data_IF_558533278633
#
_entry.id   IF_558533278633
#
_cell.length_a   1.000
_cell.length_b   1.000
_cell.length_c   1.000
_cell.angle_alpha   90.00
_cell.angle_beta   90.00
_cell.angle_gamma   90.00
#
_symmetry.space_group_name_H-M   'P 1'
#
loop_
_entity.id
_entity.type
_entity.pdbx_description
1 polymer ?
#
# COMPACT_ATOMS: atom_id res chain seq x y z
N UNK A 1 -65.20 -13.43 1.12
CA UNK A 1 -64.25 -11.90 0.62
C UNK A 1 -63.21 -11.73 1.65
N UNK A 2 -61.55 -12.12 1.09
CA UNK A 2 -60.99 -11.19 0.47
C UNK A 2 -60.47 -10.13 1.85
N UNK A 3 -58.72 -10.51 2.03
CA UNK A 3 -58.12 -10.23 1.33
C UNK A 3 -56.79 -10.45 2.30
N UNK A 4 -55.71 -11.67 0.91
CA UNK A 4 -54.87 -12.02 1.18
C UNK A 4 -53.62 -11.06 1.61
N UNK A 5 -52.74 -11.60 2.41
CA UNK A 5 -51.51 -10.97 3.21
C UNK A 5 -50.55 -11.56 2.06
N UNK A 6 -50.09 -10.31 1.49
CA UNK A 6 -48.95 -10.68 0.95
C UNK A 6 -47.73 -10.46 1.47
N UNK A 7 -46.83 -11.82 1.14
CA UNK A 7 -45.79 -11.80 1.96
C UNK A 7 -44.83 -11.59 0.62
N UNK A 8 -44.06 -9.88 1.33
CA UNK A 8 -43.07 -9.34 0.43
C UNK A 8 -41.69 -9.96 0.64
N UNK A 9 -41.25 -11.24 0.08
CA UNK A 9 -39.87 -11.70 -0.39
C UNK A 9 -39.15 -10.34 -0.56
N UNK A 10 -38.08 -9.87 0.55
CA UNK A 10 -36.74 -9.20 -0.15
C UNK A 10 -36.31 -10.23 -0.68
N UNK A 11 -36.01 -10.83 -1.97
CA UNK A 11 -35.04 -10.73 -3.15
C UNK A 11 -33.80 -10.02 -3.07
N UNK A 12 -32.97 -9.47 -3.04
CA UNK A 12 -31.74 -8.75 -3.03
C UNK A 12 -31.13 -9.16 -4.50
N UNK A 13 -31.65 -8.57 -5.39
CA UNK A 13 -31.51 -8.68 -7.01
C UNK A 13 -29.82 -8.08 -7.23
N UNK A 14 -28.94 -9.01 -7.08
CA UNK A 14 -27.72 -8.44 -7.53
C UNK A 14 -27.60 -8.80 -8.74
N UNK A 15 -28.10 -7.95 -9.51
CA UNK A 15 -27.91 -8.02 -10.81
C UNK A 15 -28.10 -6.63 -11.43
N UNK A 16 -27.13 -5.86 -10.92
CA UNK A 16 -26.77 -4.80 -11.51
C UNK A 16 -25.66 -4.84 -12.38
N UNK A 17 -25.91 -4.59 -13.67
CA UNK A 17 -25.15 -4.61 -15.37
C UNK A 17 -24.07 -4.23 -14.84
N UNK A 18 -22.73 -5.13 -15.00
CA UNK A 18 -21.54 -4.82 -15.06
C UNK A 18 -21.68 -4.86 -17.17
N UNK A 19 -22.01 -3.44 -17.02
CA UNK A 19 -21.14 -2.44 -18.48
C UNK A 19 -19.44 -2.31 -18.68
N UNK A 20 -19.51 -3.95 -19.13
CA UNK A 20 -17.87 -4.04 -19.14
C UNK A 20 -17.41 -3.17 -20.50
N UNK A 21 -16.70 -2.17 -19.46
CA UNK A 21 -15.72 -1.01 -20.27
C UNK A 21 -15.13 -2.02 -21.74
N UNK A 22 -15.94 -1.38 -22.89
CA UNK A 22 -15.06 -2.10 -24.46
C UNK A 22 -13.20 -1.97 -24.39
N UNK A 23 -12.53 -1.92 -23.60
CA UNK A 23 -11.06 -1.83 -23.75
C UNK A 23 -10.45 -2.95 -24.10
N UNK A 24 -10.92 -4.06 -24.16
CA UNK A 24 -10.42 -5.14 -24.43
C UNK A 24 -10.38 -5.93 -26.23
N UNK A 25 -10.87 -5.04 -27.10
CA UNK A 25 -11.04 -5.47 -27.95
C UNK A 25 -10.17 -4.70 -29.23
N UNK A 26 -9.41 -3.96 -28.84
CA UNK A 26 -8.49 -2.93 -29.82
C UNK A 26 -6.79 -2.99 -29.24
N UNK A 27 -6.62 -4.80 -29.38
CA UNK A 27 -5.52 -5.19 -29.55
C UNK A 27 -5.02 -6.24 -29.90
N UNK A 28 -5.88 -6.71 -31.32
CA UNK A 28 -5.75 -8.09 -31.92
C UNK A 28 -5.19 -7.27 -33.37
N UNK A 29 -4.84 -6.42 -33.70
CA UNK A 29 -4.23 -5.81 -34.87
C UNK A 29 -3.37 -5.49 -34.97
N UNK A 30 -1.60 -5.66 -34.64
CA UNK A 30 -0.56 -5.60 -35.61
C UNK A 30 0.63 -6.84 -35.14
N UNK A 31 0.23 -7.95 -35.43
CA UNK A 31 1.61 -9.25 -35.38
C UNK A 31 2.36 -8.64 -36.62
N UNK A 32 3.60 -8.36 -36.26
CA UNK A 32 4.69 -8.24 -36.95
C UNK A 32 5.91 -8.46 -36.29
N UNK A 33 6.78 -9.56 -36.33
CA UNK A 33 7.84 -10.26 -35.88
C UNK A 33 8.97 -9.73 -35.89
N UNK A 34 9.81 -9.15 -34.66
CA UNK A 34 11.11 -8.88 -34.36
C UNK A 34 11.41 -9.75 -33.07
N UNK A 35 12.58 -9.89 -32.75
CA UNK A 35 13.35 -10.56 -32.20
C UNK A 35 13.50 -9.99 -30.78
N UNK A 36 13.49 -10.58 -29.26
CA UNK A 36 12.84 -9.26 -28.77
C UNK A 36 14.30 -9.20 -27.83
N UNK A 37 14.41 -7.38 -27.74
CA UNK A 37 15.25 -6.78 -27.10
C UNK A 37 14.97 -6.90 -25.82
N UNK A 38 15.68 -6.66 -24.37
CA UNK A 38 15.27 -6.95 -22.83
C UNK A 38 14.60 -5.25 -22.39
N UNK A 39 13.88 -4.85 -23.32
CA UNK A 39 13.50 -3.49 -23.34
C UNK A 39 12.28 -3.48 -22.56
N UNK A 40 11.15 -4.49 -22.32
CA UNK A 40 9.95 -4.62 -21.80
C UNK A 40 9.88 -4.24 -20.51
N UNK A 41 11.52 -4.91 -19.87
CA UNK A 41 11.73 -5.25 -18.16
C UNK A 41 11.83 -3.35 -17.80
N UNK A 42 12.76 -2.86 -18.66
CA UNK A 42 12.98 -1.80 -18.54
C UNK A 42 12.13 -0.30 -18.36
N UNK A 43 10.89 -0.62 -19.22
CA UNK A 43 9.77 -0.13 -19.42
C UNK A 43 8.86 0.06 -18.57
N UNK A 44 8.51 -1.23 -17.64
CA UNK A 44 7.91 -1.98 -16.37
C UNK A 44 8.72 -1.42 -15.19
N UNK A 45 9.94 -1.62 -15.26
CA UNK A 45 10.60 -1.13 -14.21
C UNK A 45 10.64 0.47 -14.26
N UNK A 46 10.70 1.24 -15.16
CA UNK A 46 10.33 2.69 -15.42
C UNK A 46 9.33 3.05 -14.60
N UNK A 47 7.88 2.47 -15.02
CA UNK A 47 6.80 2.77 -14.40
C UNK A 47 6.50 2.10 -12.96
N UNK A 48 7.48 1.06 -12.60
CA UNK A 48 7.53 0.77 -11.46
C UNK A 48 8.23 2.05 -10.31
N UNK A 49 9.38 2.17 -11.00
CA UNK A 49 9.96 3.27 -10.33
C UNK A 49 9.48 4.25 -10.25
N UNK A 50 8.63 5.33 -10.94
CA UNK A 50 7.61 5.96 -11.20
C UNK A 50 6.76 6.11 -10.10
N UNK A 51 6.16 4.75 -9.84
CA UNK A 51 5.18 4.56 -8.93
C UNK A 51 5.58 5.14 -7.31
N UNK A 52 7.10 4.41 -7.13
CA UNK A 52 8.14 4.34 -5.92
C UNK A 52 7.97 5.63 -5.60
N UNK A 53 8.65 6.63 -6.76
CA UNK A 53 8.72 8.23 -6.24
C UNK A 53 7.55 8.75 -6.09
N UNK A 54 6.27 8.36 -6.46
CA UNK A 54 5.01 8.97 -6.36
C UNK A 54 4.32 9.03 -4.98
N UNK A 55 5.05 7.51 -4.85
CA UNK A 55 4.52 6.97 -3.42
C UNK A 55 5.18 8.00 -2.39
N UNK A 56 6.38 7.51 -2.50
CA UNK A 56 7.30 8.63 -1.69
C UNK A 56 6.60 10.10 -1.53
N UNK A 57 6.73 10.62 -2.64
CA UNK A 57 6.26 11.98 -2.51
C UNK A 57 4.95 12.10 -1.89
N UNK A 58 4.00 10.80 -2.06
CA UNK A 58 2.56 11.18 -1.06
C UNK A 58 3.17 11.11 0.58
N UNK A 59 3.71 10.27 0.65
CA UNK A 59 4.14 9.85 2.02
C UNK A 59 4.39 11.13 2.57
N UNK A 60 6.00 11.54 1.96
CA UNK A 60 6.57 12.99 2.47
C UNK A 60 5.30 14.12 2.96
N UNK A 61 4.68 14.48 1.89
CA UNK A 61 3.55 15.02 1.55
C UNK A 61 3.17 15.40 3.10
N UNK A 62 2.18 14.17 3.37
CA UNK A 62 1.08 14.15 4.29
C UNK A 62 2.28 13.75 5.57
N UNK A 63 3.57 13.79 5.43
CA UNK A 63 4.03 13.74 6.93
C UNK A 63 4.38 15.37 6.96
N UNK A 64 4.41 16.08 5.91
CA UNK A 64 4.78 17.43 6.09
C UNK A 64 3.44 18.29 6.52
N UNK A 65 2.32 18.14 5.70
CA UNK A 65 0.74 18.70 6.15
C UNK A 65 0.58 18.04 7.67
N UNK A 66 0.49 17.32 8.26
CA UNK A 66 0.50 16.62 9.77
C UNK A 66 1.20 17.08 10.31
N UNK A 67 2.87 17.50 10.63
CA UNK A 67 3.83 17.90 11.46
C UNK A 67 3.47 19.80 11.35
N UNK A 68 2.36 20.28 10.33
CA UNK A 68 2.43 21.65 10.10
C UNK A 68 1.64 21.36 10.99
N UNK A 69 0.12 21.02 10.98
CA UNK A 69 -1.24 21.26 11.81
C UNK A 69 -0.76 20.70 13.63
N UNK A 70 0.43 20.08 13.40
CA UNK A 70 1.27 20.12 15.07
C UNK A 70 1.69 21.50 15.56
N UNK A 71 3.02 21.79 14.32
CA UNK A 71 3.33 22.97 14.87
C UNK A 71 2.85 24.30 15.22
N UNK A 72 1.76 24.66 14.26
CA UNK A 72 0.91 25.53 14.11
C UNK A 72 -0.38 25.57 15.54
N UNK A 73 -0.44 24.05 15.58
CA UNK A 73 -1.30 23.41 16.66
C UNK A 73 -0.86 24.37 17.75
N UNK A 74 0.40 23.90 18.31
CA UNK A 74 1.18 24.65 19.38
C UNK A 74 1.39 25.78 19.54
N UNK A 75 1.63 26.35 18.49
CA UNK A 75 1.76 27.96 18.66
C UNK A 75 0.56 28.52 18.70
N UNK A 76 -0.63 28.17 18.28
CA UNK A 76 -2.10 28.79 18.99
C UNK A 76 -1.95 28.45 19.89
N UNK A 77 -1.57 27.26 20.86
CA UNK A 77 -2.12 27.27 22.21
C UNK A 77 -0.93 27.78 23.22
N UNK A 78 0.19 28.02 22.63
CA UNK A 78 0.75 29.18 23.61
C UNK A 78 0.68 30.50 23.47
N UNK A 79 -0.06 30.89 22.48
CA UNK A 79 -0.60 32.05 22.46
C UNK A 79 -1.83 32.18 23.09
N UNK A 80 -2.76 31.70 23.18
CA UNK A 80 -4.30 31.16 23.68
C UNK A 80 -3.31 31.09 25.02
N UNK A 81 -2.36 30.80 26.10
CA UNK A 81 -1.74 30.80 26.75
C UNK A 81 -1.36 31.38 27.38
N UNK A 82 -1.09 32.77 27.07
CA UNK A 82 -0.74 33.96 27.64
C UNK A 82 -1.95 35.08 28.63
N UNK A 83 -2.06 35.13 29.89
CA UNK A 83 -2.50 35.59 30.89
C UNK A 83 -2.02 37.01 30.52
N UNK A 84 -3.37 37.93 29.78
CA UNK A 84 -2.89 39.29 29.79
C UNK A 84 -4.44 39.83 29.56
N UNK A 85 -5.15 40.36 30.58
CA UNK A 85 -6.65 41.30 30.23
C UNK A 85 -7.31 40.54 29.86
N UNK A 86 -8.16 39.15 30.28
CA UNK A 86 -9.29 38.16 29.53
C UNK A 86 -9.94 38.43 30.76
N UNK A 87 -11.57 38.80 29.43
CA UNK A 87 -12.57 38.65 30.14
C UNK A 87 -13.64 37.30 30.24
N UNK A 88 -14.32 37.25 31.20
CA UNK A 88 -14.67 35.97 31.22
C UNK A 88 -15.12 34.90 29.64
N UNK A 89 -15.99 35.52 29.13
CA UNK A 89 -16.24 35.54 27.34
C UNK A 89 -15.38 34.95 26.64
N UNK A 90 -14.20 36.32 26.88
CA UNK A 90 -12.41 35.95 26.37
C UNK A 90 -12.00 34.18 26.52
N UNK A 91 -12.19 34.42 27.77
CA UNK A 91 -11.26 32.84 28.35
C UNK A 91 -12.16 31.79 27.87
N UNK A 92 -13.57 32.17 28.02
CA UNK A 92 -14.54 30.50 27.12
C UNK A 92 -14.18 30.58 26.06
N UNK A 93 -13.99 31.57 25.14
CA UNK A 93 -13.86 31.45 23.60
C UNK A 93 -12.68 30.72 23.64
N UNK A 94 -11.23 31.23 23.56
CA UNK A 94 -10.42 30.55 23.73
C UNK A 94 -9.89 29.37 23.98
N UNK A 95 -10.73 28.63 25.49
CA UNK A 95 -11.00 27.70 25.73
C UNK A 95 -11.63 26.96 24.92
N UNK A 96 -12.20 27.11 24.23
CA UNK A 96 -13.16 26.10 23.26
C UNK A 96 -12.73 26.32 21.86
N UNK A 97 -11.48 27.62 21.70
CA UNK A 97 -10.61 27.02 20.13
C UNK A 97 -9.09 26.43 20.74
N UNK A 98 -8.41 26.40 21.96
CA UNK A 98 -7.90 25.45 22.39
C UNK A 98 -8.25 24.33 22.24
N UNK A 99 -9.42 23.69 22.64
CA UNK A 99 -9.82 21.86 22.60
C UNK A 99 -9.83 21.79 20.98
N UNK A 100 -10.23 22.35 20.27
CA UNK A 100 -10.71 21.80 18.95
C UNK A 100 -8.88 22.07 18.21
N UNK A 101 -8.53 22.77 18.83
CA UNK A 101 -7.08 22.83 18.14
C UNK A 101 -6.11 21.53 18.63
N UNK A 102 -6.26 20.88 19.86
CA UNK A 102 -5.66 20.07 20.79
C UNK A 102 -6.58 18.80 19.75
N UNK A 103 -7.85 18.66 19.45
CA UNK A 103 -8.40 17.52 18.97
C UNK A 103 -7.58 17.36 16.93
N UNK A 104 -7.54 18.76 16.82
CA UNK A 104 -6.94 18.80 15.49
C UNK A 104 -5.71 17.80 15.22
N UNK A 105 -4.78 18.44 16.43
CA UNK A 105 -3.20 18.00 16.54
C UNK A 105 -3.39 16.29 17.07
N UNK A 106 -4.54 15.80 17.64
CA UNK A 106 -4.07 14.32 18.09
C UNK A 106 -4.53 13.31 16.75
N UNK A 107 -5.57 14.13 16.20
CA UNK A 107 -6.12 13.70 14.85
C UNK A 107 -4.58 13.17 13.66
N UNK A 108 -3.74 14.21 14.05
CA UNK A 108 -2.23 14.54 13.16
C UNK A 108 -1.77 13.66 13.70
N UNK A 109 -1.63 13.34 15.20
CA UNK A 109 -0.88 12.00 15.40
C UNK A 109 -0.91 10.86 15.61
N UNK A 110 -1.77 11.07 15.52
CA UNK A 110 -2.70 9.13 15.13
C UNK A 110 -2.05 9.25 13.51
N UNK A 111 -2.39 9.86 12.76
CA UNK A 111 -2.34 10.09 10.97
C UNK A 111 -0.88 9.50 10.80
N UNK A 112 0.00 10.20 11.77
CA UNK A 112 1.49 9.74 11.65
C UNK A 112 1.95 8.68 12.24
N UNK A 113 1.38 8.26 13.30
CA UNK A 113 1.42 6.85 13.92
C UNK A 113 0.83 5.67 12.85
N UNK A 114 -0.31 6.00 12.20
CA UNK A 114 -1.02 5.05 11.13
C UNK A 114 0.13 5.08 9.75
N UNK A 115 0.92 6.24 9.31
CA UNK A 115 2.23 6.25 8.33
C UNK A 115 3.41 5.22 9.15
N UNK A 116 3.43 5.20 9.81
CA UNK A 116 4.70 4.61 10.67
C UNK A 116 4.49 3.12 10.74
N UNK A 117 3.58 2.33 11.11
CA UNK A 117 2.84 1.47 10.99
C UNK A 117 2.98 0.99 9.76
N UNK A 118 2.84 1.72 8.73
CA UNK A 118 2.33 1.37 7.03
C UNK A 118 4.06 1.18 6.72
N UNK A 119 5.09 1.95 6.74
CA UNK A 119 6.22 2.18 6.49
C UNK A 119 6.74 1.03 7.41
N UNK A 120 6.60 0.74 8.52
CA UNK A 120 6.89 -0.68 8.78
C UNK A 120 6.40 -2.06 8.27
N UNK A 121 5.49 -2.21 7.60
CA UNK A 121 4.61 -2.93 6.96
C UNK A 121 5.34 -3.19 5.46
N UNK A 122 5.63 -2.41 5.39
CA UNK A 122 6.44 -1.80 3.50
C UNK A 122 7.70 -2.19 3.99
N UNK A 123 8.32 -1.78 4.75
CA UNK A 123 9.95 -2.36 5.20
C UNK A 123 9.88 -4.16 5.44
N UNK A 124 9.21 -4.97 6.38
CA UNK A 124 8.72 -6.00 6.23
C UNK A 124 8.67 -6.68 4.99
N UNK A 125 7.65 -6.56 4.25
CA UNK A 125 7.59 -6.92 2.70
C UNK A 125 8.61 -6.65 2.19
N UNK A 126 9.22 -5.62 2.04
CA UNK A 126 10.49 -5.48 0.88
C UNK A 126 11.64 -6.77 1.16
N UNK A 127 11.68 -6.57 2.62
CA UNK A 127 13.12 -7.75 3.57
C UNK A 127 12.45 -9.00 2.95
N UNK A 128 10.75 -9.43 2.92
CA UNK A 128 10.90 -10.50 2.96
C UNK A 128 11.44 -11.47 1.27
N UNK A 129 11.59 -10.84 0.56
CA UNK A 129 12.30 -11.12 -1.15
C UNK A 129 13.80 -11.84 -0.81
N UNK A 130 14.10 -11.26 -0.29
CA UNK A 130 15.83 -11.67 0.35
C UNK A 130 15.99 -12.49 1.22
N UNK A 131 15.29 -13.32 2.22
CA UNK A 131 15.63 -14.74 2.56
C UNK A 131 14.55 -15.67 1.49
N UNK A 132 13.77 -15.54 0.74
CA UNK A 132 12.77 -16.53 -0.72
C UNK A 132 14.65 -16.94 -1.58
N UNK A 133 15.22 -15.86 -1.92
CA UNK A 133 16.19 -15.52 -2.86
C UNK A 133 17.67 -16.08 -2.47
N UNK A 134 17.64 -16.22 -1.08
CA UNK A 134 19.02 -16.45 -0.03
C UNK A 134 18.11 -18.26 -0.13
N UNK A 135 17.12 -18.56 0.11
CA UNK A 135 16.62 -20.03 0.62
C UNK A 135 17.15 -20.70 -1.17
N UNK A 136 16.79 -19.92 -2.26
CA UNK A 136 16.52 -20.47 -3.95
C UNK A 136 18.21 -20.75 -3.98
N UNK A 137 19.21 -19.93 -3.79
CA UNK A 137 20.60 -19.63 -3.88
C UNK A 137 20.98 -21.35 -3.26
N UNK A 138 20.78 -21.27 -1.92
CA UNK A 138 21.59 -22.21 -1.21
C UNK A 138 20.50 -23.98 -1.46
N UNK A 139 19.49 -23.65 -2.06
CA UNK A 139 18.91 -25.05 -2.98
C UNK A 139 19.78 -25.52 -4.19
N UNK A 140 20.09 -24.15 -4.90
CA UNK A 140 20.84 -24.27 -5.99
C UNK A 140 22.05 -24.89 -5.85
N UNK A 141 23.22 -24.67 -4.36
CA UNK A 141 24.19 -24.83 -3.99
C UNK A 141 23.99 -26.45 -3.47
N UNK A 142 22.74 -26.51 -2.90
CA UNK A 142 22.88 -28.03 -2.46
C UNK A 142 22.81 -28.89 -3.87
N UNK A 143 21.54 -28.51 -4.86
CA UNK A 143 21.43 -29.66 -5.82
C UNK A 143 22.78 -29.86 -6.57
N UNK A 144 23.95 -28.40 -6.67
CA UNK A 144 25.34 -29.06 -7.15
C UNK A 144 26.16 -29.58 -6.64
N UNK A 145 25.96 -29.61 -5.26
CA UNK A 145 26.91 -30.50 -4.12
C UNK A 145 26.11 -31.81 -4.55
N UNK A 146 24.96 -32.35 -4.63
CA UNK A 146 24.10 -33.27 -4.34
C UNK A 146 24.54 -33.74 -5.99
N UNK A 147 24.62 -32.97 -7.01
CA UNK A 147 24.81 -33.52 -8.51
C UNK A 147 26.14 -33.91 -8.28
N UNK A 148 27.14 -33.29 -7.79
CA UNK A 148 28.65 -33.65 -7.78
C UNK A 148 29.15 -34.99 -6.82
N UNK A 149 27.76 -34.76 -5.94
CA UNK A 149 28.11 -36.50 -4.98
C UNK A 149 27.62 -37.87 -5.79
N UNK A 150 26.25 -37.42 -6.57
CA UNK A 150 26.03 -38.11 -7.65
C UNK A 150 27.40 -38.76 -8.49
N UNK A 151 27.39 -37.81 -9.11
CA UNK A 151 28.92 -38.09 -10.16
C UNK A 151 29.96 -38.77 -9.74
N UNK A 152 30.38 -38.14 -8.43
CA UNK A 152 31.38 -38.85 -7.70
C UNK A 152 31.52 -40.23 -7.60
N UNK A 153 30.15 -40.69 -6.95
CA UNK A 153 29.73 -42.21 -6.24
C UNK A 153 29.51 -42.96 -7.49
N UNK A 154 29.49 -42.48 -8.94
CA UNK A 154 28.98 -43.12 -10.08
C UNK A 154 27.34 -43.84 -9.54
N UNK A 155 26.38 -42.98 -9.26
CA UNK A 155 25.26 -42.87 -9.27
C UNK A 155 24.37 -42.79 -10.53
N UNK A 156 24.98 -43.31 -11.71
CA UNK A 156 24.36 -42.77 -13.00
C UNK A 156 22.27 -42.72 -12.96
N UNK A 157 21.95 -41.75 -13.46
CA UNK A 157 20.70 -41.36 -13.70
C UNK A 157 20.55 -42.64 -14.72
N UNK A 158 19.72 -43.68 -13.90
CA UNK A 158 19.24 -44.87 -15.05
C UNK A 158 18.17 -43.59 -16.00
N UNK A 159 18.23 -43.84 -17.00
CA UNK A 159 17.72 -43.12 -17.75
C UNK A 159 16.63 -44.28 -17.82
N UNK A 160 14.95 -43.43 -17.48
CA UNK A 160 14.16 -44.45 -17.78
C UNK A 160 14.26 -44.60 -19.15
N UNK A 161 14.31 -44.90 -20.07
CA UNK A 161 14.00 -45.35 -21.35
C UNK A 161 12.78 -47.07 -21.41
N UNK A 162 11.22 -46.47 -21.58
CA UNK A 162 10.66 -47.45 -21.95
C UNK A 162 9.03 -46.57 -21.64
#
# INVERSE_FOLDING_TARGET
MSSTSATLTHSTDVRRRTNQPQTLQQSQHTSTHLPALPSDALLQDLDSQASLDKMEHELNKTVDDEVEVLVEGMVELVRASQIKDKDHFRVSQEAFAAQVRTESMIRAAQSLLSLSHTLKLLHLFADSSTPALARESRAKELDEIINEAKAQWGIGVVEMDR
#
